data_IF_381499149520
#
_entry.id   IF_381499149520
#
_cell.length_a   1.000
_cell.length_b   1.000
_cell.length_c   1.000
_cell.angle_alpha   90.00
_cell.angle_beta   90.00
_cell.angle_gamma   90.00
#
_symmetry.space_group_name_H-M   'P 1'
#
loop_
_entity.id
_entity.type
_entity.pdbx_description
1 polymer ?
#
# COMPACT_ATOMS: atom_id res chain seq x y z
N UNK A 1 -8.04 49.93 14.29
CA UNK A 1 -7.60 48.49 13.56
C UNK A 1 -7.46 47.32 14.53
N UNK A 2 -8.46 46.30 14.58
CA UNK A 2 -7.79 44.78 14.96
C UNK A 2 -8.84 43.82 13.82
N UNK A 3 -7.45 43.84 13.17
CA UNK A 3 -7.72 42.35 12.48
C UNK A 3 -8.30 41.22 13.38
N UNK A 4 -9.27 40.65 13.46
CA UNK A 4 -9.44 38.99 13.99
C UNK A 4 -9.38 38.19 12.87
N UNK A 5 -7.95 37.49 12.88
CA UNK A 5 -7.80 36.69 12.15
C UNK A 5 -8.94 35.23 12.71
N UNK A 6 -9.67 34.82 12.33
CA UNK A 6 -10.77 34.12 12.07
C UNK A 6 -9.76 32.28 11.94
N UNK A 7 -9.43 31.78 13.02
CA UNK A 7 -8.73 30.30 12.27
C UNK A 7 -9.90 29.55 11.92
N UNK A 8 -9.05 28.93 10.37
CA UNK A 8 -9.97 28.05 9.65
C UNK A 8 -10.63 26.70 10.92
N UNK A 9 -12.11 26.82 10.62
CA UNK A 9 -13.11 26.40 11.39
C UNK A 9 -12.69 24.70 10.16
N UNK A 10 -12.24 23.86 10.93
CA UNK A 10 -11.83 22.64 9.96
C UNK A 10 -13.12 22.18 9.45
N UNK A 11 -13.68 22.11 8.41
CA UNK A 11 -14.99 21.35 7.91
C UNK A 11 -15.31 20.19 8.30
N UNK A 12 -16.57 20.16 8.70
CA UNK A 12 -17.36 18.54 9.30
C UNK A 12 -16.61 17.34 8.51
N UNK A 13 -15.74 17.64 7.56
CA UNK A 13 -15.14 16.62 6.54
C UNK A 13 -13.83 16.39 6.18
N UNK A 14 -12.88 17.24 6.37
CA UNK A 14 -11.99 17.44 6.58
C UNK A 14 -11.26 16.13 6.97
N UNK A 15 -10.34 15.47 6.24
CA UNK A 15 -9.30 14.38 6.30
C UNK A 15 -8.03 14.55 6.02
N UNK A 16 -7.34 14.20 6.71
CA UNK A 16 -5.74 14.64 7.10
C UNK A 16 -5.14 13.52 6.29
N UNK A 17 -4.09 13.83 5.17
CA UNK A 17 -3.41 13.12 4.30
C UNK A 17 -1.74 13.06 4.75
N UNK A 18 -0.96 12.00 5.09
CA UNK A 18 0.00 12.03 5.07
C UNK A 18 0.94 11.73 3.49
N UNK A 19 1.87 12.38 3.21
CA UNK A 19 2.43 11.35 1.98
C UNK A 19 3.86 11.44 2.04
N UNK A 20 4.77 10.35 1.67
CA UNK A 20 5.87 9.71 1.57
C UNK A 20 6.25 10.31 0.17
N UNK A 21 7.65 11.10 -0.02
CA UNK A 21 8.10 11.41 -1.38
C UNK A 21 9.65 10.79 -1.48
N UNK A 22 9.86 10.77 -2.81
CA UNK A 22 11.33 10.15 -2.79
C UNK A 22 12.31 11.65 -3.27
N UNK A 23 13.55 11.79 -3.09
CA UNK A 23 14.31 12.53 -3.73
C UNK A 23 13.62 13.20 -5.08
N UNK A 24 14.13 14.23 -5.14
CA UNK A 24 14.18 15.14 -6.77
C UNK A 24 15.51 14.99 -7.19
N UNK A 25 15.58 13.85 -7.89
CA UNK A 25 16.88 13.37 -8.64
C UNK A 25 17.49 11.81 -8.03
N UNK A 26 18.57 11.47 -8.15
CA UNK A 26 19.42 10.28 -7.88
C UNK A 26 19.85 9.91 -6.38
N UNK A 27 20.21 11.30 -5.61
CA UNK A 27 20.97 11.54 -4.07
C UNK A 27 19.40 11.30 -3.08
N UNK A 28 19.28 10.22 -2.10
CA UNK A 28 18.57 10.82 -0.89
C UNK A 28 19.44 11.87 -0.26
N UNK A 29 18.10 12.68 0.41
CA UNK A 29 18.10 14.24 1.14
C UNK A 29 18.38 15.10 -0.01
N UNK A 30 17.68 15.02 -1.02
CA UNK A 30 17.91 16.19 -1.72
C UNK A 30 16.80 16.96 -2.49
N UNK A 31 15.95 17.02 -1.45
CA UNK A 31 14.58 18.02 -0.69
C UNK A 31 13.11 16.65 -0.47
N UNK A 32 13.27 15.58 -0.55
CA UNK A 32 12.06 14.54 -0.14
C UNK A 32 11.17 14.94 1.35
N UNK A 33 10.53 14.43 1.95
CA UNK A 33 10.41 14.19 3.27
C UNK A 33 8.74 13.61 3.62
N UNK A 34 8.18 13.86 4.86
CA UNK A 34 6.77 13.83 5.06
C UNK A 34 5.98 15.10 5.03
N UNK A 35 5.10 14.96 4.20
CA UNK A 35 4.48 16.10 3.98
C UNK A 35 2.69 15.76 4.44
N UNK A 36 2.04 16.98 4.78
CA UNK A 36 0.89 16.95 5.41
C UNK A 36 -0.20 17.72 4.24
N UNK A 37 -1.13 17.59 4.34
CA UNK A 37 -2.24 18.32 4.06
C UNK A 37 -3.53 17.67 4.43
N UNK A 38 -4.49 18.56 4.19
CA UNK A 38 -6.09 18.34 3.96
C UNK A 38 -6.61 17.99 2.87
N UNK A 39 -7.60 17.26 2.97
CA UNK A 39 -8.57 16.79 1.83
C UNK A 39 -10.32 17.15 2.46
N UNK A 40 -10.87 17.67 1.82
CA UNK A 40 -12.32 17.99 2.00
C UNK A 40 -12.82 16.24 1.76
N UNK A 41 -13.38 15.57 2.02
CA UNK A 41 -13.77 14.60 1.47
C UNK A 41 -15.41 14.70 1.03
N UNK A 42 -16.31 15.67 0.91
CA UNK A 42 -17.19 15.88 0.26
C UNK A 42 -17.23 16.63 -0.98
N UNK A 43 -15.98 17.29 -1.29
CA UNK A 43 -15.35 18.09 -2.41
C UNK A 43 -14.80 17.46 -3.04
N UNK A 44 -13.47 16.76 -2.40
CA UNK A 44 -12.05 16.78 -3.00
C UNK A 44 -11.39 17.69 -2.94
N UNK A 45 -11.00 18.53 -2.71
CA UNK A 45 -10.53 20.06 -2.54
C UNK A 45 -9.43 19.74 -1.82
N UNK A 46 -7.90 19.91 -2.39
CA UNK A 46 -6.79 19.73 -1.43
C UNK A 46 -6.15 21.34 -0.85
N UNK A 47 -6.00 20.89 0.40
CA UNK A 47 -5.06 22.06 1.37
C UNK A 47 -3.97 22.63 0.98
N UNK A 48 -3.32 23.81 1.37
CA UNK A 48 -2.08 23.64 1.22
C UNK A 48 -1.06 22.65 1.93
N UNK A 49 -0.32 21.98 1.25
CA UNK A 49 0.74 20.99 1.58
C UNK A 49 2.16 21.43 2.39
N UNK A 50 1.75 21.26 3.41
CA UNK A 50 3.15 21.15 4.22
C UNK A 50 3.95 20.24 5.09
N UNK A 51 5.61 20.42 4.27
CA UNK A 51 6.60 19.99 5.21
C UNK A 51 6.46 19.27 6.53
N UNK A 52 6.63 18.26 6.88
CA UNK A 52 6.43 18.14 8.12
C UNK A 52 7.65 17.71 8.67
N UNK A 53 7.99 16.54 7.84
CA UNK A 53 9.50 16.01 8.44
C UNK A 53 10.51 16.23 7.16
N UNK A 54 11.59 16.28 7.21
CA UNK A 54 12.42 16.43 6.09
C UNK A 54 13.45 14.40 6.28
N UNK A 55 13.17 13.84 5.65
CA UNK A 55 13.62 12.69 6.18
C UNK A 55 14.45 11.71 4.77
N UNK A 56 14.93 11.31 4.54
CA UNK A 56 16.02 10.82 3.52
C UNK A 56 14.45 9.41 2.65
N UNK A 57 14.04 9.71 1.68
CA UNK A 57 13.40 8.76 0.48
C UNK A 57 12.31 8.29 1.73
N UNK A 58 11.21 8.68 2.27
CA UNK A 58 10.14 8.06 2.91
C UNK A 58 8.85 7.51 1.88
N UNK A 59 9.23 6.67 1.37
CA UNK A 59 8.73 6.39 -0.15
C UNK A 59 7.28 5.14 0.50
N UNK A 60 7.66 5.45 2.05
CA UNK A 60 6.12 4.11 2.07
C UNK A 60 5.67 4.72 3.86
N UNK A 61 4.60 5.16 4.35
CA UNK A 61 4.14 5.02 5.55
C UNK A 61 3.65 4.44 6.09
N UNK A 62 2.94 4.36 7.30
CA UNK A 62 1.96 3.96 8.13
C UNK A 62 1.60 4.53 9.48
N UNK A 63 0.32 4.64 9.83
CA UNK A 63 -0.06 5.22 11.11
C UNK A 63 0.04 3.99 12.01
N UNK A 64 -0.03 4.37 13.43
CA UNK A 64 -0.49 3.33 14.30
C UNK A 64 -2.11 2.99 14.56
N UNK A 65 -2.40 2.17 14.89
CA UNK A 65 -3.84 1.61 14.84
C UNK A 65 -4.53 2.75 15.95
N UNK A 66 -4.07 3.19 16.29
CA UNK A 66 -4.15 4.65 17.38
C UNK A 66 -4.37 5.84 16.70
N UNK A 67 -3.96 5.97 15.54
CA UNK A 67 -3.59 7.14 14.68
C UNK A 67 -2.68 7.97 15.47
N UNK A 68 -1.90 7.58 16.28
CA UNK A 68 -1.17 9.27 17.28
C UNK A 68 0.24 8.48 16.82
N UNK A 69 1.03 7.83 15.74
CA UNK A 69 2.09 7.70 15.55
C UNK A 69 2.27 7.63 14.12
N UNK A 70 3.03 8.21 13.75
CA UNK A 70 3.36 7.76 11.95
C UNK A 70 5.07 7.11 12.20
N UNK A 71 5.08 6.26 11.16
CA UNK A 71 6.14 5.59 11.19
C UNK A 71 6.15 5.81 9.74
N UNK A 72 7.98 5.89 8.97
CA UNK A 72 8.15 6.07 7.49
C UNK A 72 9.90 4.92 7.40
N UNK A 73 9.29 4.32 6.76
CA UNK A 73 10.69 3.51 5.69
C UNK A 73 11.78 4.78 4.81
N UNK A 74 12.97 4.08 5.05
CA UNK A 74 13.99 5.19 4.65
C UNK A 74 14.56 4.58 3.19
N UNK A 75 14.19 4.32 2.36
CA UNK A 75 14.68 3.42 0.85
C UNK A 75 15.73 4.10 0.69
N UNK A 76 16.74 3.51 0.93
CA UNK A 76 18.42 3.78 0.31
C UNK A 76 19.05 2.38 0.68
N UNK A 77 20.10 2.26 0.46
CA UNK A 77 20.87 1.19 0.74
C UNK A 77 21.34 0.70 1.98
N UNK A 78 21.41 1.63 2.33
CA UNK A 78 21.18 1.69 4.43
C UNK A 78 20.16 1.87 4.69
N UNK A 79 19.11 0.72 4.42
CA UNK A 79 18.02 0.91 5.25
C UNK A 79 17.25 1.36 6.39
N UNK A 80 16.61 2.18 7.05
CA UNK A 80 16.01 2.34 7.85
C UNK A 80 14.07 2.69 8.39
N UNK A 81 14.25 2.40 9.16
CA UNK A 81 12.68 3.22 9.41
C UNK A 81 12.70 3.93 10.68
N UNK A 82 12.18 5.13 10.83
CA UNK A 82 12.03 6.23 11.80
C UNK A 82 10.36 6.54 12.08
N UNK A 83 10.55 6.61 13.63
CA UNK A 83 9.01 6.89 14.26
C UNK A 83 9.13 8.40 14.37
N UNK A 84 7.70 8.46 14.48
CA UNK A 84 7.64 9.87 14.65
C UNK A 84 6.04 9.53 15.43
N UNK A 85 5.83 11.16 16.76
CA UNK A 85 4.33 11.19 17.03
C UNK A 85 3.82 12.26 16.67
N UNK A 86 2.46 11.97 16.54
CA UNK A 86 1.30 13.26 16.15
C UNK A 86 1.21 14.31 17.12
N UNK A 87 1.85 15.68 16.95
CA UNK A 87 1.72 16.54 17.97
C UNK A 87 0.58 17.33 17.38
N UNK A 88 -0.68 17.90 18.45
CA UNK A 88 -1.71 18.24 18.47
C UNK A 88 -2.05 19.38 17.75
N UNK A 89 -0.90 20.09 16.69
CA UNK A 89 -0.78 20.92 15.92
C UNK A 89 -0.96 20.14 14.40
N UNK A 90 -0.75 19.13 14.44
CA UNK A 90 -0.30 18.16 13.13
C UNK A 90 1.01 18.40 12.65
N UNK A 91 1.83 18.42 13.14
CA UNK A 91 3.24 18.22 13.00
C UNK A 91 3.88 16.81 13.80
N UNK A 92 4.95 16.52 13.42
CA UNK A 92 5.72 15.17 13.32
C UNK A 92 7.23 15.52 14.99
N UNK A 93 7.14 14.68 16.17
CA UNK A 93 8.09 14.94 16.61
C UNK A 93 8.82 13.01 16.66
N UNK A 94 9.87 13.43 16.18
CA UNK A 94 10.79 12.41 16.23
C UNK A 94 11.41 11.11 17.40
N UNK A 95 10.79 9.91 17.29
CA UNK A 95 10.98 9.23 18.09
C UNK A 95 12.18 8.41 17.86
N UNK A 96 12.86 8.12 16.82
CA UNK A 96 14.19 7.68 16.77
C UNK A 96 14.28 7.02 15.35
N UNK A 97 15.19 6.73 14.80
CA UNK A 97 15.60 5.63 13.61
C UNK A 97 16.59 4.98 14.12
N UNK A 98 16.10 3.78 13.39
CA UNK A 98 16.98 2.03 13.60
C UNK A 98 17.05 1.54 12.54
N UNK A 99 17.94 0.74 11.57
CA UNK A 99 17.82 0.15 10.33
C UNK A 99 16.84 -1.27 10.32
N UNK A 100 16.50 -1.15 9.44
CA UNK A 100 15.49 -2.04 8.41
C UNK A 100 15.55 -3.36 8.85
N UNK A 101 16.78 -3.61 9.07
CA UNK A 101 16.70 -5.01 9.07
C UNK A 101 17.07 -5.48 7.53
N UNK A 102 17.61 -4.84 6.48
CA UNK A 102 17.46 -4.81 5.16
C UNK A 102 17.87 -3.22 4.47
N UNK A 103 18.04 -3.80 3.33
CA UNK A 103 18.11 -2.59 2.17
C UNK A 103 16.82 -2.62 1.30
N UNK A 104 16.78 -0.86 1.14
CA UNK A 104 16.09 -0.32 0.19
C UNK A 104 14.35 -0.96 0.80
N UNK A 105 13.83 -0.68 1.87
CA UNK A 105 12.71 -0.66 2.58
C UNK A 105 11.73 -0.26 2.08
N UNK A 106 10.81 -0.71 1.50
CA UNK A 106 9.76 -0.26 0.42
C UNK A 106 8.02 -0.51 0.88
N UNK A 107 8.17 -1.05 2.17
CA UNK A 107 6.78 -0.56 2.56
C UNK A 107 6.99 -1.25 4.27
N UNK A 108 6.00 -0.46 4.92
CA UNK A 108 5.75 -0.79 6.25
C UNK A 108 4.32 -1.10 7.20
N UNK A 109 4.19 -2.04 8.25
CA UNK A 109 2.66 -2.05 8.52
C UNK A 109 3.19 -1.68 9.94
N UNK A 110 2.58 -0.69 10.79
CA UNK A 110 2.38 -0.56 12.26
C UNK A 110 1.23 -1.50 12.64
N UNK A 111 1.86 -2.54 13.67
CA UNK A 111 0.59 -3.68 14.27
C UNK A 111 1.00 -2.99 16.27
N UNK A 112 -0.31 -4.08 16.91
CA UNK A 112 0.30 -3.46 18.01
C UNK A 112 1.26 -3.74 18.70
N UNK A 113 2.48 -3.44 19.06
CA UNK A 113 3.85 -3.33 19.81
C UNK A 113 4.64 -3.32 18.76
N UNK A 114 4.27 -3.53 17.34
CA UNK A 114 5.42 -4.07 16.28
C UNK A 114 5.24 -3.19 15.14
N UNK A 115 6.55 -3.09 14.09
CA UNK A 115 6.33 -2.75 13.45
C UNK A 115 6.88 -4.18 12.25
N UNK A 116 6.52 -4.13 10.86
CA UNK A 116 6.02 -5.35 9.75
C UNK A 116 6.74 -4.39 9.03
N UNK A 117 8.04 -5.06 8.58
CA UNK A 117 9.05 -4.28 7.07
C UNK A 117 9.34 -5.55 5.96
N UNK A 118 9.20 -5.07 5.03
CA UNK A 118 9.72 -5.53 3.72
C UNK A 118 10.82 -4.64 2.82
N UNK A 119 11.71 -5.91 3.28
CA UNK A 119 13.08 -4.77 2.80
C UNK A 119 13.43 -5.43 0.63
N UNK A 120 13.38 -4.47 -0.34
CA UNK A 120 12.83 -4.73 -1.15
C UNK A 120 14.18 -5.57 -2.27
N UNK A 121 15.34 -4.39 -1.55
CA UNK A 121 16.99 -5.04 -2.40
C UNK A 121 17.52 -6.25 -2.09
N UNK A 122 16.99 -6.76 -0.26
CA UNK A 122 17.77 -7.55 0.22
C UNK A 122 16.65 -9.15 0.09
N UNK A 123 15.30 -8.88 -0.53
CA UNK A 123 13.97 -9.75 -0.17
C UNK A 123 14.00 -9.81 1.33
N UNK A 124 14.33 -9.57 2.66
CA UNK A 124 13.76 -9.76 3.87
C UNK A 124 12.27 -9.25 3.94
N UNK A 125 11.95 -10.05 5.31
CA UNK A 125 10.69 -9.14 5.97
C UNK A 125 11.32 -9.13 7.41
N UNK A 126 11.57 -7.88 8.37
CA UNK A 126 11.77 -7.84 9.09
C UNK A 126 10.30 -7.25 10.21
N UNK A 127 10.81 -7.46 11.62
CA UNK A 127 9.60 -7.49 12.57
C UNK A 127 10.81 -6.21 13.44
N UNK A 128 10.03 -5.00 13.85
CA UNK A 128 10.90 -3.91 14.85
C UNK A 128 10.11 -4.14 16.44
N UNK A 129 10.27 -4.26 17.22
CA UNK A 129 9.76 -4.12 18.47
C UNK A 129 9.27 -2.31 18.91
N UNK A 130 7.97 -2.66 18.98
CA UNK A 130 8.04 -0.94 19.81
C UNK A 130 8.48 -0.79 21.09
N UNK A 131 9.28 0.39 21.70
CA UNK A 131 9.22 0.05 22.90
C UNK A 131 7.54 1.15 23.53
N UNK A 132 7.88 1.50 24.92
CA UNK A 132 6.56 2.19 25.79
C UNK A 132 6.07 3.60 25.21
N UNK A 133 7.49 4.08 24.72
CA UNK A 133 7.19 5.02 23.83
C UNK A 133 6.57 5.45 22.56
N UNK A 134 7.02 4.00 21.70
CA UNK A 134 5.94 4.07 20.28
C UNK A 134 8.11 3.88 19.73
N UNK A 135 9.03 3.77 20.07
CA UNK A 135 10.22 4.26 19.12
C UNK A 135 10.39 2.63 18.72
N UNK A 136 10.71 2.45 17.43
CA UNK A 136 11.60 1.60 16.89
C UNK A 136 12.35 0.71 17.50
N UNK A 137 12.56 -0.26 17.77
CA UNK A 137 14.10 -0.83 18.57
C UNK A 137 14.38 -1.78 17.31
N UNK A 138 15.54 -2.69 17.67
CA UNK A 138 16.33 -3.78 16.97
C UNK A 138 15.37 -4.82 15.89
N UNK A 139 15.81 -4.80 15.15
CA UNK A 139 14.63 -5.48 13.72
C UNK A 139 15.38 -6.86 13.89
N UNK A 140 14.28 -7.73 14.22
CA UNK A 140 14.50 -9.15 13.66
C UNK A 140 14.40 -9.57 12.37
N UNK A 141 15.68 -9.98 11.73
CA UNK A 141 15.18 -10.04 10.15
C UNK A 141 15.00 -11.32 9.85
N UNK A 142 14.48 -11.79 8.60
CA UNK A 142 14.00 -13.46 8.17
C UNK A 142 14.21 -12.71 6.86
N UNK A 143 15.10 -13.76 5.77
CA UNK A 143 16.05 -13.56 4.60
C UNK A 143 14.93 -14.40 4.18
N UNK A 144 14.54 -14.07 2.55
CA UNK A 144 13.96 -15.32 1.97
C UNK A 144 15.18 -15.60 0.93
N UNK A 145 14.64 -17.19 0.13
CA UNK A 145 15.63 -17.63 -1.09
C UNK A 145 15.07 -17.80 -1.80
N UNK A 146 15.25 -18.22 -2.90
CA UNK A 146 14.89 -17.96 -4.44
C UNK A 146 14.92 -17.50 -5.52
N UNK A 147 14.31 -17.45 -6.76
CA UNK A 147 14.41 -16.59 -8.07
C UNK A 147 13.13 -17.20 -8.93
N UNK A 148 13.37 -16.11 -9.79
CA UNK A 148 11.99 -16.03 -11.14
C UNK A 148 13.08 -15.67 -12.13
N UNK A 149 12.07 -16.89 -13.11
CA UNK A 149 12.61 -16.48 -14.27
C UNK A 149 13.07 -14.78 -15.22
N UNK A 150 12.42 -14.04 -14.52
CA UNK A 150 12.68 -12.52 -15.05
C UNK A 150 13.95 -12.53 -14.79
N UNK A 151 14.80 -12.34 -15.81
CA UNK A 151 16.54 -12.30 -15.03
C UNK A 151 17.09 -10.75 -14.46
N UNK A 152 16.23 -9.57 -14.75
CA UNK A 152 16.38 -8.10 -14.75
C UNK A 152 15.73 -7.75 -13.38
N UNK A 153 15.07 -8.55 -13.17
CA UNK A 153 13.59 -8.21 -11.43
C UNK A 153 13.24 -9.14 -10.88
N UNK A 154 13.89 -10.28 -11.34
CA UNK A 154 14.27 -11.88 -10.08
C UNK A 154 15.33 -12.30 -9.97
N UNK A 155 15.84 -12.00 -10.14
CA UNK A 155 17.71 -12.33 -9.96
C UNK A 155 17.76 -13.05 -8.39
N UNK A 156 16.98 -12.66 -7.44
CA UNK A 156 16.58 -12.67 -6.25
C UNK A 156 15.40 -12.26 -5.90
N UNK A 157 15.60 -13.10 -4.27
CA UNK A 157 13.95 -12.73 -3.73
C UNK A 157 13.96 -10.73 -3.42
N UNK A 158 12.94 -10.74 -3.56
CA UNK A 158 12.23 -9.10 -3.62
C UNK A 158 11.05 -9.35 -2.68
N UNK A 159 11.40 -8.80 -1.57
CA UNK A 159 10.07 -8.66 -0.57
C UNK A 159 9.01 -7.30 -0.38
N UNK A 160 8.32 -6.97 -0.92
CA UNK A 160 7.67 -6.02 -1.76
C UNK A 160 6.38 -5.14 -0.99
N UNK A 161 6.39 -6.47 -0.32
CA UNK A 161 4.40 -5.60 0.52
C UNK A 161 4.44 -6.74 1.97
N UNK A 162 3.92 -6.68 3.51
CA UNK A 162 3.21 -7.33 4.00
C UNK A 162 1.91 -6.74 4.21
N UNK A 163 1.05 -7.71 4.53
CA UNK A 163 -0.69 -7.29 5.15
C UNK A 163 -0.87 -8.38 6.02
N UNK A 164 -1.60 -8.02 7.07
CA UNK A 164 -2.30 -8.77 7.98
C UNK A 164 -3.20 -10.18 7.68
N UNK A 165 -3.60 -11.07 7.45
CA UNK A 165 -4.48 -11.93 6.86
C UNK A 165 -5.08 -12.86 7.86
N UNK A 166 -5.70 -13.15 8.53
CA UNK A 166 -6.24 -13.76 9.70
C UNK A 166 -5.40 -13.21 10.89
N UNK A 167 -4.80 -11.73 11.09
CA UNK A 167 -4.09 -11.42 12.06
C UNK A 167 -2.95 -11.75 12.00
N UNK A 168 -2.49 -12.96 10.64
CA UNK A 168 -1.13 -13.34 10.72
C UNK A 168 -0.17 -12.21 9.46
N UNK A 169 0.70 -12.22 9.56
CA UNK A 169 1.70 -11.51 8.52
C UNK A 169 1.91 -12.20 7.12
N UNK A 170 1.48 -11.91 6.15
CA UNK A 170 1.96 -12.14 5.08
C UNK A 170 2.19 -11.63 3.88
N UNK A 171 3.54 -11.79 3.75
CA UNK A 171 4.22 -11.12 2.85
C UNK A 171 4.96 -11.19 1.58
N UNK A 172 4.76 -10.49 0.73
CA UNK A 172 4.57 -10.83 -0.98
C UNK A 172 5.91 -10.67 -0.94
N UNK A 173 6.57 -11.36 -1.85
CA UNK A 173 8.12 -11.76 -2.56
C UNK A 173 8.14 -11.52 -4.53
N UNK A 174 7.66 -10.13 -5.11
CA UNK A 174 8.28 -10.05 -6.45
C UNK A 174 9.26 -11.29 -7.25
N UNK A 175 10.19 -11.70 -6.10
CA UNK A 175 11.31 -12.15 -6.76
C UNK A 175 11.35 -13.70 -7.24
N UNK A 176 10.25 -13.91 -6.52
CA UNK A 176 10.25 -15.19 -6.11
C UNK A 176 9.05 -15.94 -6.60
N UNK A 177 8.11 -15.28 -6.79
CA UNK A 177 6.74 -15.30 -7.40
C UNK A 177 5.77 -16.04 -6.08
N UNK A 178 5.63 -15.88 -5.04
CA UNK A 178 5.90 -16.34 -3.51
C UNK A 178 4.57 -15.51 -2.72
N UNK A 179 4.13 -15.88 -1.80
CA UNK A 179 3.77 -15.22 -0.57
C UNK A 179 3.67 -16.24 0.56
N UNK A 180 4.75 -15.64 1.31
CA UNK A 180 5.39 -16.51 2.67
C UNK A 180 4.50 -15.72 3.68
N UNK A 181 3.61 -16.13 4.57
CA UNK A 181 3.17 -16.78 6.25
C UNK A 181 4.35 -16.42 7.13
N UNK A 182 4.10 -15.76 8.18
CA UNK A 182 4.69 -15.96 9.58
C UNK A 182 4.24 -15.56 10.44
N UNK A 183 5.12 -16.18 11.80
CA UNK A 183 4.31 -15.62 12.86
C UNK A 183 3.51 -14.34 13.31
N UNK A 184 2.05 -14.36 14.13
CA UNK A 184 2.00 -13.24 14.49
C UNK A 184 3.05 -12.40 15.66
N UNK A 185 3.59 -12.99 16.39
CA UNK A 185 4.05 -12.95 17.88
C UNK A 185 5.37 -12.37 17.71
N UNK A 186 6.19 -11.40 18.34
CA UNK A 186 7.25 -11.07 18.42
C UNK A 186 8.16 -12.51 18.61
N UNK A 187 7.89 -12.52 19.80
CA UNK A 187 8.26 -13.95 20.40
C UNK A 187 8.20 -15.48 19.65
N UNK A 188 7.18 -15.68 18.93
CA UNK A 188 7.02 -16.75 18.03
C UNK A 188 8.23 -16.35 16.92
N UNK A 189 8.18 -15.10 16.25
CA UNK A 189 8.94 -14.68 15.01
C UNK A 189 10.64 -15.01 15.81
N UNK A 190 11.18 -14.69 16.92
CA UNK A 190 12.18 -14.82 17.46
C UNK A 190 12.49 -16.13 17.62
N UNK A 191 11.98 -16.97 18.14
CA UNK A 191 12.23 -18.36 17.92
C UNK A 191 12.18 -19.02 16.86
N UNK A 192 11.15 -18.53 15.88
CA UNK A 192 12.12 -18.86 14.51
C UNK A 192 12.95 -18.74 13.60
N UNK A 193 13.59 -17.32 14.15
CA UNK A 193 14.73 -17.03 13.60
C UNK A 193 15.91 -18.02 14.28
N UNK A 194 15.72 -18.02 15.71
CA UNK A 194 16.58 -18.88 16.20
C UNK A 194 16.83 -20.49 16.18
N UNK A 195 15.93 -20.92 15.83
CA UNK A 195 15.81 -22.04 14.99
C UNK A 195 15.78 -22.32 13.53
N UNK A 196 16.08 -21.13 12.51
CA UNK A 196 16.44 -21.45 11.74
C UNK A 196 15.21 -21.48 10.60
N UNK A 197 14.08 -21.62 10.75
CA UNK A 197 12.86 -22.39 10.55
C UNK A 197 12.27 -21.52 9.30
N UNK A 198 12.12 -21.81 8.06
CA UNK A 198 12.06 -20.90 6.83
C UNK A 198 10.73 -20.68 7.11
N UNK A 199 10.21 -19.50 6.25
CA UNK A 199 9.25 -18.81 6.27
C UNK A 199 7.87 -20.08 5.63
N UNK A 200 7.01 -20.22 5.66
CA UNK A 200 5.59 -20.96 4.95
C UNK A 200 5.23 -20.32 3.87
N UNK A 201 5.65 -20.84 3.19
CA UNK A 201 4.65 -20.76 1.38
C UNK A 201 3.56 -20.97 1.44
N UNK A 202 2.18 -20.07 1.23
CA UNK A 202 1.03 -20.02 1.27
C UNK A 202 0.42 -19.99 -0.03
N UNK A 203 1.21 -19.31 -0.71
CA UNK A 203 0.90 -19.46 -2.48
C UNK A 203 2.09 -19.27 -3.15
N UNK A 204 2.13 -19.43 -4.75
CA UNK A 204 2.90 -19.56 -5.50
C UNK A 204 2.02 -19.09 -6.89
N UNK A 205 2.92 -17.89 -7.66
CA UNK A 205 2.36 -17.56 -8.70
C UNK A 205 2.58 -18.38 -10.13
N UNK A 206 2.32 -18.15 -11.55
CA UNK A 206 2.77 -18.31 -12.31
C UNK A 206 4.29 -17.69 -12.24
N UNK A 207 5.63 -18.26 -13.33
CA UNK A 207 6.63 -17.79 -13.16
C UNK A 207 6.81 -16.28 -13.73
N UNK A 208 7.27 -15.44 -13.22
CA UNK A 208 7.62 -14.35 -14.26
C UNK A 208 6.42 -13.57 -13.65
N UNK A 209 5.38 -13.49 -12.81
CA UNK A 209 4.22 -12.65 -12.43
C UNK A 209 4.73 -11.80 -11.45
N UNK A 210 5.58 -12.14 -10.58
CA UNK A 210 6.16 -10.82 -9.80
C UNK A 210 4.90 -10.23 -9.47
N UNK A 211 4.49 -10.96 -8.05
CA UNK A 211 3.53 -10.27 -7.34
C UNK A 211 4.06 -8.81 -6.33
N UNK A 212 3.54 -7.82 -6.08
CA UNK A 212 3.61 -6.74 -5.67
C UNK A 212 3.22 -6.54 -4.32
N UNK A 213 1.95 -5.91 -4.35
CA UNK A 213 0.50 -5.85 -3.21
C UNK A 213 -1.01 -6.42 -3.48
N UNK A 214 -1.08 -6.43 -2.12
CA UNK A 214 -2.16 -7.46 -2.34
C UNK A 214 -3.53 -6.70 -1.81
N UNK A 215 -4.91 -6.95 -1.79
CA UNK A 215 -6.28 -6.45 -0.86
C UNK A 215 -6.86 -7.85 -0.28
N UNK A 216 -7.02 -7.70 0.78
CA UNK A 216 -7.70 -8.32 1.81
C UNK A 216 -9.12 -8.08 1.51
N UNK A 217 -10.20 -9.29 0.95
CA UNK A 217 -11.80 -9.42 0.75
C UNK A 217 -12.07 -10.31 2.09
N UNK A 218 -12.36 -9.27 3.23
CA UNK A 218 -13.18 -10.02 4.55
C UNK A 218 -14.25 -10.86 3.68
N UNK A 219 -14.08 -12.47 4.77
CA UNK A 219 -15.03 -13.35 4.74
C UNK A 219 -16.92 -12.61 5.14
N UNK A 220 -17.63 -13.19 5.46
CA UNK A 220 -18.69 -13.05 5.69
C UNK A 220 -18.86 -12.55 7.25
N UNK A 221 -19.93 -11.41 7.43
CA UNK A 221 -19.64 -11.10 8.69
C UNK A 221 -19.89 -12.07 9.54
N UNK A 222 -19.70 -12.46 10.75
CA UNK A 222 -19.43 -13.07 12.03
C UNK A 222 -18.56 -14.13 12.00
N UNK A 223 -18.05 -14.34 10.96
CA UNK A 223 -16.81 -15.77 10.56
C UNK A 223 -14.93 -14.83 10.92
N UNK A 224 -15.06 -15.28 12.23
CA UNK A 224 -13.94 -13.88 12.32
C UNK A 224 -12.52 -14.53 12.01
N UNK A 225 -12.08 -13.62 11.11
CA UNK A 225 -10.82 -13.52 10.75
C UNK A 225 -10.21 -14.19 9.65
N UNK A 226 -11.19 -15.23 9.05
CA UNK A 226 -11.08 -15.78 7.67
C UNK A 226 -11.48 -14.75 6.27
N UNK A 227 -10.11 -14.48 5.62
CA UNK A 227 -10.56 -14.11 4.28
C UNK A 227 -11.49 -14.67 3.43
N UNK A 228 -12.48 -13.88 2.47
CA UNK A 228 -13.23 -14.66 1.53
C UNK A 228 -11.73 -14.46 0.11
N UNK A 229 -10.92 -13.66 0.09
CA UNK A 229 -10.15 -14.18 -1.26
C UNK A 229 -8.82 -13.15 -0.76
N UNK A 230 -8.24 -13.17 -1.09
CA UNK A 230 -7.01 -11.77 -1.77
C UNK A 230 -6.97 -11.64 -3.18
N UNK A 231 -7.23 -9.99 -2.94
CA UNK A 231 -7.10 -9.67 -4.71
C UNK A 231 -5.08 -8.94 -5.06
N UNK A 232 -4.19 -10.47 -6.03
CA UNK A 232 -2.76 -9.90 -5.88
C UNK A 232 -2.50 -9.53 -6.87
N UNK A 233 -2.48 -7.77 -7.16
CA UNK A 233 -1.90 -7.41 -8.12
C UNK A 233 -0.31 -7.81 -8.59
N UNK A 234 0.17 -8.00 -9.41
CA UNK A 234 1.77 -8.67 -9.89
C UNK A 234 2.24 -7.79 -11.01
N UNK A 235 3.18 -7.17 -10.61
CA UNK A 235 4.06 -6.21 -11.33
C UNK A 235 4.69 -6.39 -13.26
N UNK A 236 5.04 -7.62 -12.94
CA UNK A 236 5.66 -7.84 -14.12
C UNK A 236 4.81 -8.23 -15.15
N UNK A 237 3.63 -9.29 -14.85
CA UNK A 237 2.64 -9.79 -16.24
C UNK A 237 1.37 -9.04 -15.92
N UNK A 238 1.18 -7.91 -15.40
CA UNK A 238 0.50 -6.70 -15.38
C UNK A 238 -1.05 -7.56 -15.20
N UNK A 239 -1.04 -8.41 -14.49
CA UNK A 239 -2.61 -9.23 -13.87
C UNK A 239 -3.08 -8.52 -12.23
N UNK A 240 -4.38 -9.15 -12.11
CA UNK A 240 -4.76 -9.02 -10.77
C UNK A 240 -5.03 -10.67 -10.48
N UNK A 241 -4.69 -10.98 -9.86
CA UNK A 241 -4.95 -12.27 -9.87
C UNK A 241 -5.62 -12.75 -8.02
N UNK A 242 -6.43 -13.90 -8.33
CA UNK A 242 -7.76 -13.91 -7.35
C UNK A 242 -7.06 -14.95 -6.64
N UNK A 243 -7.33 -15.11 -5.31
CA UNK A 243 -6.91 -16.42 -4.38
C UNK A 243 -7.68 -16.27 -3.38
N UNK A 244 -7.91 -17.85 -3.45
CA UNK A 244 -8.71 -18.23 -2.52
C UNK A 244 -8.13 -18.93 -1.27
N UNK A 245 -8.85 -18.95 0.10
CA UNK A 245 -8.15 -19.68 1.21
C UNK A 245 -8.55 -21.31 0.96
N UNK A 246 -7.43 -22.29 0.98
CA UNK A 246 -7.19 -23.64 0.54
C UNK A 246 -7.90 -24.24 2.75
N UNK A 247 -7.82 -25.84 2.61
CA UNK A 247 -8.52 -26.33 3.48
C UNK A 247 -7.12 -26.48 4.81
N UNK A 248 -5.75 -26.38 4.49
CA UNK A 248 -4.45 -26.53 5.12
C UNK A 248 -4.03 -25.11 5.34
N UNK A 249 -4.76 -23.56 5.36
CA UNK A 249 -4.48 -22.89 5.76
C UNK A 249 -3.11 -21.99 4.62
N UNK A 250 -3.06 -22.40 3.76
CA UNK A 250 -2.65 -22.12 2.12
C UNK A 250 -3.78 -20.77 1.36
N UNK A 251 -3.25 -20.53 -0.12
CA UNK A 251 -4.25 -19.76 -0.67
C UNK A 251 -4.05 -20.40 -2.28
N UNK A 252 -4.92 -20.52 -3.10
CA UNK A 252 -5.12 -20.77 -4.73
C UNK A 252 -5.57 -20.21 -5.10
N UNK A 253 -4.81 -19.95 -6.21
CA UNK A 253 -5.03 -19.26 -7.67
C UNK A 253 -6.49 -19.77 -8.22
N UNK A 254 -7.67 -18.85 -7.79
CA UNK A 254 -8.63 -18.95 -8.26
C UNK A 254 -9.01 -18.32 -9.76
N UNK A 255 -8.08 -18.17 -10.29
CA UNK A 255 -8.34 -16.89 -11.38
C UNK A 255 -7.41 -15.77 -12.03
N UNK A 256 -6.94 -15.10 -12.66
CA UNK A 256 -6.75 -13.66 -12.57
C UNK A 256 -7.55 -13.24 -13.98
N UNK A 257 -7.33 -11.91 -14.03
CA UNK A 257 -7.96 -10.87 -15.00
C UNK A 257 -6.33 -9.93 -15.72
N UNK A 258 -6.52 -9.71 -16.80
CA UNK A 258 -5.70 -8.48 -17.15
C UNK A 258 -5.97 -7.20 -15.79
N UNK A 259 -4.62 -6.61 -15.64
CA UNK A 259 -4.86 -5.19 -14.70
C UNK A 259 -5.27 -3.58 -15.03
N UNK A 260 -5.44 -4.09 -16.49
CA UNK A 260 -5.66 -2.98 -17.15
C UNK A 260 -6.09 -3.15 -18.56
N UNK A 261 -6.92 -2.42 -19.28
CA UNK A 261 -7.72 -2.52 -20.85
C UNK A 261 -6.81 -0.96 -21.58
N UNK A 262 -6.38 -0.39 -21.06
CA UNK A 262 -5.72 0.63 -21.57
C UNK A 262 -4.51 0.49 -22.02
N UNK A 263 -4.53 1.28 -23.34
CA UNK A 263 -3.84 0.86 -24.69
C UNK A 263 -1.97 1.55 -23.92
N UNK A 264 -1.14 1.24 -24.90
CA UNK A 264 0.26 1.31 -24.15
C UNK A 264 0.87 2.00 -25.83
N UNK A 265 1.76 2.74 -25.32
CA UNK A 265 2.76 2.88 -26.61
C UNK A 265 3.05 1.70 -27.32
N UNK A 266 3.61 1.31 -28.54
CA UNK A 266 4.62 0.13 -28.89
C UNK A 266 5.77 0.21 -28.20
N UNK A 267 6.01 -1.05 -27.54
CA UNK A 267 7.11 -1.72 -27.20
C UNK A 267 7.25 -1.56 -25.36
N UNK A 268 5.83 -0.64 -24.90
CA UNK A 268 5.60 -0.39 -23.74
C UNK A 268 5.11 -1.26 -22.58
N UNK A 269 4.94 -1.71 -21.43
CA UNK A 269 4.35 -1.96 -20.50
C UNK A 269 3.75 -1.60 -19.37
N UNK A 270 2.91 -2.43 -18.97
CA UNK A 270 1.77 -1.78 -17.77
C UNK A 270 2.72 -2.10 -16.25
N UNK A 271 2.78 -1.58 -15.40
CA UNK A 271 3.33 -2.13 -14.31
C UNK A 271 2.42 -1.74 -13.06
N UNK A 272 1.67 -2.67 -12.49
CA UNK A 272 0.36 -2.66 -11.11
C UNK A 272 1.45 -2.45 -10.33
N UNK A 273 0.81 -1.14 -9.43
CA UNK A 273 1.76 -0.72 -8.11
C UNK A 273 0.68 -1.32 -7.03
N UNK A 274 -0.10 0.10 -6.68
CA UNK A 274 -1.09 -0.73 -5.53
C UNK A 274 -2.09 -0.97 -5.86
N UNK A 275 -3.26 -1.85 -5.03
CA UNK A 275 -4.22 -2.36 -5.03
C UNK A 275 -4.95 -1.82 -3.65
N UNK A 276 -6.34 -2.04 -3.54
CA UNK A 276 -7.05 -1.45 -2.79
C UNK A 276 -8.30 -1.47 -2.83
N UNK A 277 -9.04 -1.79 -1.86
CA UNK A 277 -10.81 -1.95 -1.84
C UNK A 277 -11.40 -1.44 -1.62
N UNK A 278 -12.61 -0.78 -2.24
CA UNK A 278 -13.78 0.60 -1.44
C UNK A 278 -13.98 -0.08 -0.18
N UNK A 279 -14.86 0.80 0.58
CA UNK A 279 -14.96 0.48 2.17
C UNK A 279 -15.80 -0.69 2.48
N UNK A 280 -16.66 -1.18 1.43
CA UNK A 280 -17.46 -1.90 1.41
C UNK A 280 -17.07 -3.30 0.43
N UNK A 281 -16.18 -3.60 -0.05
CA UNK A 281 -15.18 -4.12 -0.85
C UNK A 281 -15.84 -4.66 -1.96
N UNK A 282 -16.39 -4.29 -2.73
CA UNK A 282 -17.38 -4.21 -3.89
C UNK A 282 -16.77 -3.31 -5.27
N UNK A 283 -15.66 -2.95 -4.81
CA UNK A 283 -15.02 -2.21 -5.95
C UNK A 283 -13.62 -2.55 -5.49
N UNK A 284 -12.89 -3.07 -6.70
CA UNK A 284 -11.04 -2.87 -6.57
C UNK A 284 -10.72 -1.99 -7.42
N UNK A 285 -9.54 -1.28 -6.52
CA UNK A 285 -8.57 -0.20 -7.99
C UNK A 285 -6.94 -1.13 -7.71
N UNK A 286 -7.02 -0.04 -8.81
CA UNK A 286 -5.22 -1.10 -9.20
C UNK A 286 -4.89 0.62 -9.99
N UNK A 287 -3.77 1.28 -9.33
CA UNK A 287 -2.89 1.89 -10.13
C UNK A 287 -1.93 1.45 -11.13
N UNK A 288 -2.03 1.72 -12.45
CA UNK A 288 -0.91 1.00 -13.69
C UNK A 288 -0.08 2.24 -13.90
N UNK A 289 1.51 2.16 -13.49
CA UNK A 289 2.33 2.63 -14.36
C UNK A 289 2.53 2.74 -15.83
N UNK A 290 3.08 3.15 -16.19
CA UNK A 290 3.08 3.33 -17.79
C UNK A 290 2.11 3.65 -18.67
N UNK A 291 0.95 3.01 -18.68
CA UNK A 291 -0.36 3.67 -18.67
C UNK A 291 -1.03 4.61 -18.17
N UNK A 292 -0.51 4.82 -17.02
CA UNK A 292 -0.49 5.94 -16.17
C UNK A 292 -2.38 6.22 -16.02
N UNK A 293 -3.30 4.97 -15.68
CA UNK A 293 -4.65 4.84 -15.54
C UNK A 293 -4.57 4.72 -13.99
N UNK A 294 -5.70 4.86 -13.46
CA UNK A 294 -6.54 4.06 -12.18
C UNK A 294 -7.76 2.87 -13.17
N UNK A 295 -7.26 1.80 -12.92
CA UNK A 295 -8.41 0.68 -13.52
C UNK A 295 -9.11 0.30 -11.92
N UNK A 296 -10.73 0.13 -12.44
CA UNK A 296 -11.75 0.29 -11.45
C UNK A 296 -12.18 -1.38 -12.02
N UNK A 297 -12.73 -2.05 -10.95
CA UNK A 297 -13.30 -3.11 -11.36
C UNK A 297 -14.35 -3.27 -10.39
N UNK A 298 -15.16 -3.95 -10.60
CA UNK A 298 -16.33 -4.38 -9.53
C UNK A 298 -15.99 -6.08 -9.15
N UNK A 299 -16.69 -6.20 -7.80
CA UNK A 299 -16.32 -7.17 -6.87
C UNK A 299 -17.36 -8.15 -6.81
N UNK A 300 -17.76 -9.22 -8.06
CA UNK A 300 -19.03 -9.67 -6.96
C UNK A 300 -18.87 -11.06 -6.40
N UNK A 301 -18.69 -11.19 -5.16
CA UNK A 301 -18.58 -12.05 -4.09
C UNK A 301 -19.64 -13.70 -4.62
N UNK A 302 -20.60 -13.27 -5.84
CA UNK A 302 -21.86 -13.88 -5.96
C UNK A 302 -20.81 -14.97 -7.07
N UNK A 303 -21.11 -16.31 -6.48
CA UNK A 303 -20.79 -17.39 -7.57
C UNK A 303 -21.91 -17.36 -8.20
N UNK A 304 -21.83 -16.91 -9.70
CA UNK A 304 -22.63 -17.91 -10.66
C UNK A 304 -22.60 -19.20 -10.86
N UNK A 305 -22.57 -20.15 -10.08
CA UNK A 305 -23.20 -21.45 -9.85
C UNK A 305 -22.57 -21.97 -8.74
N UNK A 306 -22.82 -23.13 -8.74
CA UNK A 306 -22.38 -24.28 -7.41
C UNK A 306 -20.87 -24.93 -7.69
N UNK A 307 -20.17 -24.26 -8.60
CA UNK A 307 -18.84 -24.68 -9.01
C UNK A 307 -18.33 -23.50 -9.64
N UNK A 308 -18.69 -22.17 -8.81
CA UNK A 308 -17.13 -21.07 -8.58
C UNK A 308 -16.56 -21.15 -7.46
N UNK A 309 -14.96 -20.79 -7.85
CA UNK A 309 -14.16 -21.16 -6.74
C UNK A 309 -13.79 -20.15 -5.93
N UNK A 310 -14.42 -19.09 -6.18
CA UNK A 310 -14.01 -17.58 -5.76
C UNK A 310 -15.33 -16.54 -5.98
N UNK A 311 -14.57 -15.17 -5.94
CA UNK A 311 -15.50 -14.01 -5.87
C UNK A 311 -14.67 -13.52 -6.95
N UNK A 312 -15.46 -12.61 -8.59
CA UNK A 312 -15.37 -12.18 -9.50
C UNK A 312 -15.04 -11.09 -10.03
N UNK A 313 -14.07 -10.48 -10.40
CA UNK A 313 -13.93 -9.50 -11.01
C UNK A 313 -14.20 -8.87 -12.38
N UNK A 314 -14.80 -8.02 -12.50
CA UNK A 314 -15.44 -7.57 -13.84
C UNK A 314 -14.68 -6.32 -14.01
N UNK A 315 -13.82 -5.82 -15.02
CA UNK A 315 -13.13 -4.56 -15.21
C UNK A 315 -14.22 -3.62 -15.79
N UNK A 316 -14.36 -2.33 -15.16
CA UNK A 316 -15.30 -1.34 -15.69
C UNK A 316 -14.60 -0.42 -16.24
N UNK A 317 -13.34 0.45 -15.93
CA UNK A 317 -12.96 1.37 -15.98
C UNK A 317 -11.26 1.08 -16.18
N UNK A 318 -10.91 2.64 -17.26
CA UNK A 318 -9.25 2.53 -16.70
C UNK A 318 -9.22 4.34 -17.12
N UNK A 319 -9.50 5.21 -16.02
CA UNK A 319 -9.25 6.25 -15.62
C UNK A 319 -8.27 7.07 -15.40
N UNK A 320 -7.93 7.89 -16.90
CA UNK A 320 -6.79 8.38 -16.87
C UNK A 320 -6.33 9.37 -15.90
N UNK A 321 -5.15 9.51 -15.30
CA UNK A 321 -4.70 10.43 -14.02
C UNK A 321 -4.41 11.46 -14.57
N UNK A 322 -3.76 12.09 -15.53
CA UNK A 322 -3.25 13.24 -15.82
C UNK A 322 -1.95 13.42 -15.51
N UNK A 323 -1.32 12.71 -14.53
CA UNK A 323 -0.16 12.77 -13.99
C UNK A 323 0.57 10.96 -14.69
N UNK A 324 1.81 11.06 -14.06
CA UNK A 324 2.89 10.08 -14.90
C UNK A 324 3.26 9.61 -13.92
N UNK A 325 2.85 7.71 -13.48
CA UNK A 325 3.84 6.98 -12.73
C UNK A 325 3.38 6.76 -11.52
N UNK A 326 1.82 6.66 -11.27
CA UNK A 326 0.84 5.98 -10.51
C UNK A 326 1.85 5.05 -9.54
N UNK A 327 2.08 5.32 -8.21
CA UNK A 327 3.17 4.93 -7.28
C UNK A 327 2.35 3.80 -5.84
N UNK A 328 1.33 4.57 -5.95
CA UNK A 328 0.25 4.92 -4.68
C UNK A 328 -0.99 5.44 -4.68
N UNK A 329 -2.03 5.22 -3.70
CA UNK A 329 -3.13 5.67 -3.49
C UNK A 329 -3.65 5.78 -2.45
N UNK A 330 -4.76 6.67 -1.71
CA UNK A 330 -5.68 6.40 -0.86
C UNK A 330 -6.77 6.58 -1.62
N UNK A 331 -7.73 5.50 -1.07
CA UNK A 331 -9.40 5.37 -0.77
C UNK A 331 -9.73 5.76 0.37
N UNK A 332 -10.71 6.93 0.09
CA UNK A 332 -10.92 7.63 1.21
C UNK A 332 -12.05 7.39 2.05
N UNK A 333 -11.65 7.34 3.40
CA UNK A 333 -13.48 7.22 3.94
C UNK A 333 -14.99 7.73 4.21
N UNK A 334 -16.03 7.46 3.31
CA UNK A 334 -17.07 8.45 3.43
C UNK A 334 -17.46 9.59 4.32
N UNK A 335 -17.58 10.36 3.69
CA UNK A 335 -17.59 11.30 4.91
C UNK A 335 -18.75 11.64 5.57
N UNK A 336 -19.74 10.46 5.07
CA UNK A 336 -21.21 10.44 6.33
C UNK A 336 -21.08 8.42 6.49
N UNK A 337 -22.68 8.38 6.84
CA UNK A 337 -22.87 6.48 7.34
C UNK A 337 -23.10 6.45 5.69
N UNK A 338 -22.90 5.46 5.49
CA UNK A 338 -23.73 4.40 4.11
C UNK A 338 -23.28 3.97 3.07
N UNK A 339 -23.20 3.61 2.11
CA UNK A 339 -21.96 3.39 0.95
C UNK A 339 -22.86 4.88 -0.09
N UNK A 340 -21.45 5.75 -0.22
CA UNK A 340 -22.14 6.81 -1.45
C UNK A 340 -22.23 6.55 -2.46
N UNK A 341 -22.31 7.72 -3.33
CA UNK A 341 -22.58 7.45 -4.67
C UNK A 341 -21.26 6.82 -5.63
N UNK A 342 -20.18 7.88 -4.98
CA UNK A 342 -18.98 7.82 -5.78
C UNK A 342 -17.90 8.15 -4.36
N UNK A 343 -16.66 6.41 -5.09
CA UNK A 343 -15.72 6.85 -4.36
C UNK A 343 -14.53 7.88 -4.56
N UNK A 344 -14.39 8.82 -3.10
CA UNK A 344 -12.81 9.29 -3.67
C UNK A 344 -11.71 9.10 -3.37
N UNK A 345 -10.83 8.95 -4.42
CA UNK A 345 -9.42 8.58 -4.58
C UNK A 345 -8.08 9.55 -4.74
N UNK A 346 -7.23 9.68 -4.01
CA UNK A 346 -6.44 9.86 -3.85
C UNK A 346 -5.33 9.69 -4.73
N UNK A 347 -4.52 9.92 -5.82
CA UNK A 347 -3.61 8.97 -6.35
C UNK A 347 -2.07 9.99 -6.36
N UNK A 348 -0.82 9.52 -5.57
CA UNK A 348 0.54 9.63 -5.90
C UNK A 348 0.89 9.60 -7.31
N UNK A 349 1.05 10.38 -8.66
CA UNK A 349 1.71 10.30 -9.30
C UNK A 349 3.41 10.81 -8.79
N UNK A 350 4.61 9.79 -9.16
CA UNK A 350 6.08 9.80 -8.81
C UNK A 350 6.42 10.57 -9.65
N UNK A 351 6.36 10.51 -11.27
CA UNK A 351 7.11 11.05 -11.93
C UNK A 351 7.25 12.67 -12.63
N UNK A 352 5.20 13.06 -12.18
CA UNK A 352 4.90 13.97 -12.60
C UNK A 352 5.01 14.90 -11.40
N UNK A 353 5.35 14.41 -10.75
CA UNK A 353 5.43 15.18 -8.95
C UNK A 353 3.95 15.86 -8.73
N UNK A 354 3.07 15.44 -8.92
CA UNK A 354 1.71 16.22 -8.44
C UNK A 354 0.28 14.61 -7.88
N UNK A 355 -0.51 15.01 -7.25
CA UNK A 355 -1.24 14.41 -6.59
C UNK A 355 -2.85 14.53 -7.64
N UNK A 356 -3.47 13.34 -7.96
CA UNK A 356 -4.61 13.59 -8.74
C UNK A 356 -5.66 13.43 -7.67
N UNK A 357 -7.13 13.77 -7.26
CA UNK A 357 -8.13 13.75 -7.08
C UNK A 357 -9.06 13.41 -7.78
N UNK A 358 -9.76 11.85 -7.75
CA UNK A 358 -10.67 10.98 -8.53
C UNK A 358 -11.77 10.78 -7.42
N UNK A 359 -12.71 11.18 -8.14
CA UNK A 359 -14.52 10.56 -7.80
C UNK A 359 -14.77 9.82 -8.57
N UNK A 360 -14.70 8.70 -8.69
CA UNK A 360 -15.32 7.31 -9.52
C UNK A 360 -16.42 7.06 -8.70
N UNK A 361 -17.31 7.29 -10.23
CA UNK A 361 -18.82 6.90 -10.17
C UNK A 361 -19.32 5.58 -9.81
N UNK A 362 -19.71 5.11 -9.08
CA UNK A 362 -19.48 3.54 -8.49
C UNK A 362 -20.45 2.96 -8.94
N UNK A 363 -21.45 3.74 -10.09
CA UNK A 363 -22.40 2.59 -11.28
C UNK A 363 -21.95 2.23 -12.06
N UNK A 364 -20.70 2.26 -12.98
CA UNK A 364 -19.46 2.24 -14.09
C UNK A 364 -18.21 2.59 -14.16
N UNK A 365 -17.65 2.67 -12.64
CA UNK A 365 -16.55 2.99 -12.78
C UNK A 365 -15.71 3.86 -13.05
N UNK A 366 -16.39 4.81 -13.79
CA UNK A 366 -15.77 5.70 -14.66
C UNK A 366 -15.30 7.42 -12.96
N UNK A 367 -13.92 7.15 -13.42
CA UNK A 367 -13.45 8.46 -13.10
C UNK A 367 -13.72 9.96 -13.45
N UNK A 368 -13.70 11.12 -12.96
CA UNK A 368 -13.76 12.23 -12.87
C UNK A 368 -12.96 13.10 -11.56
N UNK A 369 -11.77 13.76 -12.88
CA UNK A 369 -10.66 14.72 -11.84
C UNK A 369 -11.83 15.65 -11.09
N UNK A 370 -11.71 16.15 -9.77
CA UNK A 370 -12.02 16.98 -9.34
C UNK A 370 -10.77 17.92 -8.39
N UNK A 371 -9.85 17.78 -8.58
CA UNK A 371 -8.75 18.84 -8.04
C UNK A 371 -7.31 17.83 -8.34
N UNK A 372 -6.15 18.70 -8.73
CA UNK A 372 -4.79 18.37 -8.50
C UNK A 372 -3.40 19.14 -7.68
N UNK A 373 -3.02 18.94 -7.16
CA UNK A 373 -2.07 19.84 -6.16
C UNK A 373 -0.48 19.39 -6.72
N UNK A 374 0.74 20.06 -6.96
CA UNK A 374 1.50 19.41 -7.07
C UNK A 374 2.87 19.50 -5.86
N UNK A 375 3.29 18.61 -5.77
CA UNK A 375 3.92 17.94 -4.49
C UNK A 375 5.71 17.13 -5.13
N UNK A 376 6.30 17.59 -4.47
CA UNK A 376 7.52 16.69 -5.18
C UNK A 376 7.48 15.20 -5.03
N UNK A 377 7.84 14.72 -6.14
CA UNK A 377 8.09 12.86 -6.52
C UNK A 377 7.06 12.58 -4.93
N UNK A 378 5.69 11.89 -5.57
CA UNK A 378 4.81 11.49 -4.51
C UNK A 378 4.71 9.70 -4.35
N UNK A 379 4.83 9.43 -3.49
CA UNK A 379 5.13 7.71 -3.62
C UNK A 379 4.07 7.12 -2.60
N UNK A 380 3.98 7.34 -1.99
CA UNK A 380 2.89 7.24 -0.40
C UNK A 380 1.51 7.90 -0.18
N UNK A 381 0.53 7.88 0.22
CA UNK A 381 -0.75 8.59 0.76
C UNK A 381 -1.27 7.73 1.53
N UNK A 382 -1.39 8.22 2.60
CA UNK A 382 -2.06 7.78 3.91
C UNK A 382 -3.15 8.55 4.48
N UNK A 383 -4.26 8.33 4.49
CA UNK A 383 -5.43 9.44 5.34
C UNK A 383 -4.95 8.84 7.00
N UNK A 384 -5.44 9.95 7.77
CA UNK A 384 -4.91 9.95 9.07
C UNK A 384 -6.30 9.03 9.40
#
# INVERSE_FOLDING_TARGET
>A
MTSTSSAPVAAANSRTLWLGTYPDGADAGSGEGIWRLEVDAATGELGEPALVAVTPSPSFLALDPAGTRLYAVTETEHGAVSGFALTADGGLEPLGSVPSGGSYPCHVVAVDGALWVTNYGDGTFAVLPLDVEGAPTEALRLGHQGTGPDADRQEGPHAHFVGAVAGDPVVVDLGTDELRSYPRTVDDLRAQVEGGVPARVVATFPGGAGPRHFAVLPGAAGVDGAPAALFVATELDARVYVLVPAVDGSFEVAGSVPATAAPLPEGGRSYPSHVALSADGSRLFVAIRGADVLSTFAVSRDALGPDAAGPVLEHLADTPLGGAWPRHFAVLAPAADGTPEADLVVVANQNSSNLTVLRIDRADGAGTLVDELAIPVPACVVEA
#
